data_IF_392610423446
#
_entry.id   IF_392610423446
#
_cell.length_a   1.000
_cell.length_b   1.000
_cell.length_c   1.000
_cell.angle_alpha   90.00
_cell.angle_beta   90.00
_cell.angle_gamma   90.00
#
_symmetry.space_group_name_H-M   'P 1'
#
loop_
_entity.id
_entity.type
_entity.pdbx_description
1 polymer ?
#
# COMPACT_ATOMS: atom_id res chain seq x y z
N UNK A 1 -31.12 -1.47 46.70
CA UNK A 1 -29.57 -1.94 46.45
C UNK A 1 -29.76 -1.75 44.72
N UNK A 2 -28.42 -1.22 45.00
CA UNK A 2 -28.42 -0.49 43.25
C UNK A 2 -28.08 -1.54 42.20
N UNK A 3 -28.68 -2.19 41.65
CA UNK A 3 -28.55 -2.95 40.12
C UNK A 3 -27.83 -2.32 39.10
N UNK A 4 -26.51 -2.75 38.85
CA UNK A 4 -25.37 -2.48 38.37
C UNK A 4 -25.38 -3.25 37.16
N UNK A 5 -26.06 -2.35 35.85
CA UNK A 5 -26.59 -2.98 34.72
C UNK A 5 -24.75 -2.20 34.14
N UNK A 6 -24.30 -3.95 34.33
CA UNK A 6 -22.81 -4.24 33.28
C UNK A 6 -23.57 -4.38 31.71
N UNK A 7 -23.54 -3.05 31.28
CA UNK A 7 -23.47 -3.02 29.88
C UNK A 7 -21.64 -3.46 29.54
N UNK A 8 -22.03 -5.15 29.08
CA UNK A 8 -20.64 -5.40 28.41
C UNK A 8 -21.30 -5.17 26.30
N UNK A 9 -20.42 -4.11 26.06
CA UNK A 9 -20.99 -4.19 24.61
C UNK A 9 -19.08 -2.99 24.18
N UNK A 10 -18.05 -3.70 24.03
CA UNK A 10 -17.79 -3.64 22.57
C UNK A 10 -17.01 -5.00 22.11
N UNK A 11 -18.05 -6.09 21.58
CA UNK A 11 -16.89 -6.70 20.85
C UNK A 11 -17.52 -6.85 19.31
N UNK A 12 -17.68 -5.76 19.13
CA UNK A 12 -17.99 -5.73 17.13
C UNK A 12 -16.59 -4.91 16.56
N UNK A 13 -15.90 -4.72 17.31
CA UNK A 13 -14.22 -4.14 16.60
C UNK A 13 -13.57 -5.52 15.68
N UNK A 14 -13.94 -6.95 15.95
CA UNK A 14 -13.31 -8.10 15.95
C UNK A 14 -13.10 -8.89 14.70
N UNK A 15 -13.77 -7.80 13.27
CA UNK A 15 -13.87 -8.10 12.00
C UNK A 15 -12.52 -7.67 11.45
N UNK A 16 -11.97 -6.91 12.16
CA UNK A 16 -10.61 -6.44 11.23
C UNK A 16 -9.72 -7.45 11.27
N UNK A 17 -9.49 -8.10 12.05
CA UNK A 17 -8.30 -8.91 11.93
C UNK A 17 -8.31 -10.11 11.46
N UNK A 18 -9.51 -10.54 10.85
CA UNK A 18 -9.54 -11.71 9.76
C UNK A 18 -9.15 -11.55 8.63
N UNK A 19 -9.28 -10.18 7.96
CA UNK A 19 -8.99 -9.81 6.88
C UNK A 19 -7.96 -9.18 6.42
N UNK A 20 -6.93 -9.06 7.33
CA UNK A 20 -5.79 -8.19 7.39
C UNK A 20 -6.05 -6.60 7.35
N UNK A 21 -4.90 -5.99 7.76
CA UNK A 21 -4.73 -4.88 7.48
C UNK A 21 -5.08 -3.84 6.11
N UNK A 22 -6.10 -3.22 5.91
CA UNK A 22 -6.03 -2.78 4.62
C UNK A 22 -4.80 -2.08 4.08
N UNK A 23 -5.17 -2.34 2.35
CA UNK A 23 -4.21 -1.27 1.64
C UNK A 23 -3.79 -0.05 2.46
N UNK A 24 -2.25 -0.10 1.66
CA UNK A 24 -2.08 2.10 2.28
C UNK A 24 -2.76 2.68 1.23
N UNK A 25 -3.20 2.84 0.38
CA UNK A 25 -3.58 3.52 -0.54
C UNK A 25 -5.10 4.08 0.09
N UNK A 26 -5.54 3.74 0.93
CA UNK A 26 -6.94 3.99 1.99
C UNK A 26 -6.47 5.00 2.71
N UNK A 27 -5.23 5.58 2.99
CA UNK A 27 -4.37 6.69 3.66
C UNK A 27 -3.78 7.57 3.13
N UNK A 28 -3.96 7.79 1.84
CA UNK A 28 -3.37 8.82 0.77
C UNK A 28 -4.70 9.46 0.68
N UNK A 29 -4.79 10.81 0.98
CA UNK A 29 -6.05 11.53 1.26
C UNK A 29 -5.66 13.13 0.63
N UNK A 30 -6.74 13.43 0.09
CA UNK A 30 -6.42 15.04 -0.52
C UNK A 30 -8.19 15.32 -0.54
N UNK A 31 -8.78 16.73 0.45
CA UNK A 31 -9.76 17.03 0.99
C UNK A 31 -10.47 15.50 1.24
N UNK A 32 -9.98 14.66 2.45
CA UNK A 32 -10.82 13.56 3.04
C UNK A 32 -11.27 12.61 2.14
N UNK A 33 -10.51 12.68 0.76
CA UNK A 33 -10.93 11.41 -0.38
C UNK A 33 -9.91 10.83 -0.49
N UNK A 34 -9.68 9.69 -1.21
CA UNK A 34 -8.73 8.16 -1.31
C UNK A 34 -8.35 8.91 -3.02
N UNK A 35 -7.17 8.57 -3.23
CA UNK A 35 -6.25 8.68 -4.28
C UNK A 35 -7.95 8.09 -5.44
N UNK A 36 -7.34 9.49 -6.75
CA UNK A 36 -8.77 9.00 -7.65
C UNK A 36 -8.32 7.51 -9.16
N UNK A 37 -8.88 7.21 -9.01
CA UNK A 37 -8.95 5.93 -10.70
C UNK A 37 -8.06 7.19 -11.72
N UNK A 38 -7.94 8.40 -11.68
CA UNK A 38 -7.42 9.23 -12.46
C UNK A 38 -6.11 9.87 -12.00
N UNK A 39 -6.23 10.24 -10.93
CA UNK A 39 -4.69 10.41 -10.22
C UNK A 39 -3.70 9.11 -10.34
N UNK A 40 -4.22 8.53 -10.16
CA UNK A 40 -3.65 6.73 -10.19
C UNK A 40 -2.77 6.58 -11.37
N UNK A 41 -4.31 6.92 -12.53
CA UNK A 41 -3.16 6.39 -13.66
C UNK A 41 -2.52 7.40 -14.47
N UNK A 42 -2.68 8.53 -13.81
CA UNK A 42 -1.53 9.60 -14.36
C UNK A 42 -0.06 9.93 -13.56
N UNK A 43 -0.20 9.33 -12.42
CA UNK A 43 1.23 8.89 -11.50
C UNK A 43 1.57 7.93 -12.30
N UNK A 44 1.48 6.43 -12.57
CA UNK A 44 1.50 5.53 -12.89
C UNK A 44 1.37 5.00 -14.40
N UNK A 45 1.25 6.09 -15.31
CA UNK A 45 1.81 6.04 -16.55
C UNK A 45 2.66 6.52 -16.96
N UNK A 46 2.88 7.57 -15.95
CA UNK A 46 4.51 8.13 -15.71
C UNK A 46 5.67 7.34 -15.20
N UNK A 47 5.26 6.56 -14.45
CA UNK A 47 6.51 6.05 -13.83
C UNK A 47 6.71 4.56 -13.76
N UNK A 48 5.83 3.55 -14.23
CA UNK A 48 6.13 2.69 -14.59
C UNK A 48 7.03 2.13 -16.04
N UNK A 49 6.34 3.06 -16.93
CA UNK A 49 7.49 2.54 -18.11
C UNK A 49 8.50 3.17 -18.51
N UNK A 50 9.23 4.05 -17.56
CA UNK A 50 10.34 4.78 -17.24
C UNK A 50 10.98 4.08 -16.11
N UNK A 51 10.77 3.16 -15.59
CA UNK A 51 11.68 2.25 -14.52
C UNK A 51 13.05 1.67 -14.85
N UNK A 52 12.91 1.76 -16.53
CA UNK A 52 13.47 1.06 -17.54
C UNK A 52 13.42 -0.20 -18.10
N UNK A 53 14.37 -0.58 -19.01
CA UNK A 53 14.14 -1.87 -19.94
C UNK A 53 14.06 -3.29 -19.35
N UNK A 54 14.64 -3.56 -18.34
CA UNK A 54 15.06 -4.35 -17.38
C UNK A 54 13.63 -4.84 -16.64
N UNK A 55 13.23 -3.75 -16.43
CA UNK A 55 11.72 -3.64 -15.67
C UNK A 55 10.56 -4.28 -16.48
N UNK A 56 10.65 -3.61 -17.51
CA UNK A 56 10.08 -4.02 -18.92
C UNK A 56 10.08 -5.28 -19.23
N UNK A 57 10.85 -5.79 -19.57
CA UNK A 57 11.10 -7.39 -19.43
C UNK A 57 10.89 -8.39 -18.68
N UNK A 58 11.10 -8.10 -17.42
CA UNK A 58 10.45 -8.64 -16.35
C UNK A 58 9.17 -8.72 -16.19
N UNK A 59 7.93 -7.51 -16.09
CA UNK A 59 7.02 -7.32 -16.37
C UNK A 59 6.09 -8.18 -17.34
N UNK A 60 7.17 -8.35 -18.60
CA UNK A 60 6.23 -8.83 -19.58
C UNK A 60 6.10 -10.76 -19.68
N UNK A 61 7.38 -11.14 -19.07
CA UNK A 61 7.61 -12.23 -18.84
C UNK A 61 7.02 -12.99 -17.55
N UNK A 62 6.57 -12.10 -16.88
CA UNK A 62 5.62 -12.23 -15.43
C UNK A 62 3.79 -12.60 -16.17
N UNK A 63 3.78 -11.39 -16.97
CA UNK A 63 2.20 -11.59 -17.28
C UNK A 63 2.24 -12.61 -18.16
N UNK A 64 3.53 -13.29 -18.88
CA UNK A 64 3.57 -14.32 -20.23
C UNK A 64 3.07 -16.05 -19.12
N UNK A 65 3.98 -15.90 -17.91
CA UNK A 65 4.15 -17.16 -17.38
C UNK A 65 2.88 -17.04 -16.26
N UNK A 66 3.05 -16.09 -15.66
CA UNK A 66 2.00 -15.52 -14.39
C UNK A 66 2.82 -16.02 -13.36
N UNK A 67 2.10 -15.24 -11.97
CA UNK A 67 2.63 -15.16 -10.95
C UNK A 67 3.71 -16.35 -10.44
N UNK A 68 2.37 -17.64 -10.48
CA UNK A 68 3.38 -19.07 -9.42
C UNK A 68 4.68 -19.08 -10.47
N UNK A 69 4.59 -19.12 -11.53
CA UNK A 69 5.53 -19.79 -12.59
C UNK A 69 6.79 -18.12 -12.29
N UNK A 70 6.67 -17.67 -12.79
CA UNK A 70 7.66 -16.47 -12.28
C UNK A 70 8.42 -16.50 -10.81
N UNK A 71 7.44 -16.19 -9.44
CA UNK A 71 8.22 -16.64 -8.67
C UNK A 71 9.25 -18.26 -8.52
N UNK A 72 8.61 -19.16 -9.16
CA UNK A 72 9.95 -20.44 -9.06
C UNK A 72 11.13 -19.82 -8.95
N UNK A 73 11.41 -18.79 -10.06
CA UNK A 73 12.74 -18.06 -10.17
C UNK A 73 12.69 -16.78 -8.95
N UNK A 74 13.81 -17.20 -8.38
CA UNK A 74 13.68 -16.66 -6.99
C UNK A 74 14.46 -15.00 -7.26
N UNK A 75 15.29 -14.90 -8.15
CA UNK A 75 16.39 -14.13 -8.55
C UNK A 75 15.71 -13.08 -9.40
N UNK A 76 14.92 -13.48 -10.15
CA UNK A 76 14.08 -12.59 -11.47
C UNK A 76 13.06 -11.76 -10.42
N UNK A 77 12.44 -12.91 -9.60
CA UNK A 77 11.37 -12.47 -8.51
C UNK A 77 11.96 -11.19 -7.80
N UNK A 78 13.12 -11.82 -7.13
CA UNK A 78 13.69 -10.50 -6.23
C UNK A 78 14.30 -8.55 -6.80
N UNK A 79 14.54 -9.38 -7.72
CA UNK A 79 14.85 -8.47 -8.79
C UNK A 79 13.63 -7.60 -8.97
N UNK A 80 12.75 -8.30 -9.09
CA UNK A 80 11.14 -7.52 -9.91
C UNK A 80 10.57 -6.60 -8.33
N UNK A 81 10.82 -7.03 -7.32
CA UNK A 81 10.27 -6.65 -6.19
C UNK A 81 10.97 -5.28 -6.01
N UNK A 82 12.17 -5.40 -6.28
CA UNK A 82 13.06 -4.09 -5.83
C UNK A 82 12.58 -3.01 -7.06
N UNK A 83 12.26 -3.43 -8.54
CA UNK A 83 11.94 -2.02 -9.13
C UNK A 83 10.50 -1.77 -9.16
N UNK A 84 9.31 -2.73 -8.36
CA UNK A 84 8.13 -2.27 -7.33
C UNK A 84 8.36 -1.76 -6.81
N UNK A 85 9.04 -1.60 -5.31
CA UNK A 85 9.31 -0.72 -4.02
C UNK A 85 9.96 0.72 -4.77
N UNK A 86 10.76 0.62 -5.93
CA UNK A 86 10.89 1.88 -6.36
C UNK A 86 10.40 2.81 -7.15
N UNK A 87 8.99 2.12 -7.79
CA UNK A 87 7.93 2.54 -8.51
C UNK A 87 7.05 2.66 -7.10
N UNK A 88 6.84 2.27 -6.00
CA UNK A 88 6.08 2.71 -4.98
C UNK A 88 6.58 4.38 -4.39
N UNK A 89 8.02 4.51 -4.15
CA UNK A 89 8.49 5.48 -3.95
C UNK A 89 8.11 6.44 -4.44
N UNK A 90 8.13 6.82 -5.58
CA UNK A 90 8.06 7.69 -7.09
C UNK A 90 7.30 7.78 -6.96
N UNK A 91 5.48 6.69 -6.83
CA UNK A 91 4.31 6.70 -6.83
C UNK A 91 3.50 8.06 -5.52
N UNK A 92 4.39 7.22 -4.78
CA UNK A 92 3.78 8.03 -3.12
C UNK A 92 4.63 9.75 -3.05
N UNK A 93 5.63 10.33 -3.64
CA UNK A 93 5.75 11.47 -4.09
C UNK A 93 4.96 11.99 -5.42
N UNK A 94 4.50 11.12 -5.87
CA UNK A 94 2.95 11.87 -7.26
C UNK A 94 2.19 12.16 -6.92
N UNK A 95 1.61 11.23 -5.55
CA UNK A 95 0.56 11.60 -5.17
C UNK A 95 0.91 12.96 -4.00
N UNK A 96 1.83 13.22 -3.27
CA UNK A 96 2.26 14.07 -2.52
C UNK A 96 2.64 15.63 -3.04
N UNK A 97 2.83 15.66 -4.26
CA UNK A 97 2.63 16.28 -5.76
C UNK A 97 1.40 16.98 -5.48
N UNK A 98 0.51 16.04 -6.33
CA UNK A 98 -1.07 16.39 -6.43
C UNK A 98 -1.73 16.84 -5.04
N UNK A 99 -0.94 16.92 -4.40
CA UNK A 99 -1.66 16.90 -3.03
C UNK A 99 -2.78 16.65 -2.34
N UNK A 100 -2.41 15.40 -2.04
CA UNK A 100 -2.29 14.00 -1.07
C UNK A 100 -1.26 14.08 -0.23
N UNK A 101 -2.08 13.54 0.95
CA UNK A 101 -1.03 13.36 2.40
C UNK A 101 -1.37 11.95 2.95
N UNK A 102 -0.05 11.71 3.26
CA UNK A 102 -0.24 10.38 3.85
C UNK A 102 -0.75 10.19 5.63
N UNK A 103 -2.16 9.57 5.82
CA UNK A 103 -3.03 9.59 6.91
C UNK A 103 -3.50 8.54 7.78
N UNK A 104 -2.35 7.41 7.95
CA UNK A 104 -2.34 5.82 8.67
C UNK A 104 -2.51 6.32 9.98
N UNK A 105 -3.37 5.87 10.55
CA UNK A 105 -3.65 6.11 12.00
C UNK A 105 -3.06 4.58 12.20
N UNK A 106 -2.54 5.14 13.65
CA UNK A 106 -1.08 4.48 14.50
C UNK A 106 -1.24 2.54 14.63
N UNK A 107 -2.50 2.44 14.88
CA UNK A 107 -3.09 1.21 14.76
C UNK A 107 -2.67 -0.03 13.29
N UNK A 108 -2.62 1.04 12.34
CA UNK A 108 -2.22 0.23 11.08
C UNK A 108 -0.92 0.39 10.72
N UNK A 109 0.36 1.45 11.52
CA UNK A 109 1.39 1.31 11.24
C UNK A 109 1.96 0.15 12.12
N UNK A 110 1.20 -0.12 13.30
CA UNK A 110 1.80 -1.32 14.09
C UNK A 110 1.20 -2.50 14.04
N UNK A 111 0.24 -2.90 12.95
CA UNK A 111 -0.29 -4.34 12.65
C UNK A 111 0.52 -5.11 12.44
N UNK A 112 1.07 -6.56 12.44
CA UNK A 112 1.97 -7.38 12.10
C UNK A 112 2.13 -8.55 11.14
N UNK A 113 0.90 -8.01 10.31
CA UNK A 113 0.24 -8.77 9.18
C UNK A 113 0.96 -8.17 7.62
N UNK A 114 1.99 -7.76 7.62
CA UNK A 114 2.67 -7.46 6.59
C UNK A 114 3.63 -6.42 6.53
N UNK A 115 3.68 -5.26 5.57
CA UNK A 115 4.97 -3.90 5.67
C UNK A 115 4.42 -2.49 6.21
N UNK A 116 3.57 -2.53 6.82
CA UNK A 116 2.71 -1.40 7.30
C UNK A 116 3.68 -1.07 8.11
N UNK A 117 4.63 -1.20 8.87
CA UNK A 117 5.31 -0.68 9.86
C UNK A 117 6.43 0.44 8.71
N UNK A 118 6.82 -0.68 8.16
CA UNK A 118 8.12 -0.13 7.19
C UNK A 118 7.31 0.91 5.85
N UNK A 119 6.38 0.93 5.65
CA UNK A 119 5.10 1.42 4.70
C UNK A 119 5.09 3.21 4.97
N UNK A 120 4.50 2.80 6.43
CA UNK A 120 4.31 4.00 7.71
C UNK A 120 5.80 4.92 7.58
N UNK A 121 6.66 4.33 7.91
CA UNK A 121 7.69 4.78 8.69
C UNK A 121 8.52 5.84 7.10
N UNK A 122 7.90 5.06 5.69
CA UNK A 122 9.04 5.38 4.65
C UNK A 122 8.10 6.80 4.01
N UNK A 123 6.63 6.83 4.55
CA UNK A 123 5.67 7.70 3.73
C UNK A 123 5.60 9.10 5.45
N UNK A 124 5.93 9.00 6.41
CA UNK A 124 5.97 9.66 7.35
C UNK A 124 6.12 11.31 6.96
N UNK A 125 7.08 11.29 6.22
CA UNK A 125 7.18 12.85 5.45
C UNK A 125 6.28 13.14 4.30
N UNK A 126 5.21 12.69 4.44
CA UNK A 126 4.45 13.30 3.41
C UNK A 126 3.03 13.53 3.85
N UNK A 127 2.99 13.41 5.65
CA UNK A 127 2.21 13.29 6.52
C UNK A 127 1.14 15.13 6.34
N UNK A 128 2.40 15.93 6.19
CA UNK A 128 1.87 17.60 6.00
C UNK A 128 2.31 17.64 4.99
#
# INVERSE_FOLDING_TARGET
MKKIILFIIPFISGCYLANGSPSESKYWLRNGKTISIEDNKKCSENIYPNLGGRYNYLYEKRKQVGFVEFYKNREEFKEYEIYLRMADKLLNQCFYDLGYRFKAPLYWCLAQDGDNTRICTENMKYRN
#
